data_IF_457496770998
#
_entry.id   IF_457496770998
#
_cell.length_a   1.000
_cell.length_b   1.000
_cell.length_c   1.000
_cell.angle_alpha   90.00
_cell.angle_beta   90.00
_cell.angle_gamma   90.00
#
_symmetry.space_group_name_H-M   'P 1'
#
loop_
_entity.id
_entity.type
_entity.pdbx_description
1 polymer ?
#
# COMPACT_ATOMS: atom_id res chain seq x y z
N UNK A 1 1.88 -8.72 -49.92
CA UNK A 1 1.65 -9.79 -50.59
C UNK A 1 1.04 -11.21 -49.93
N UNK A 2 0.74 -10.82 -48.63
CA UNK A 2 0.33 -11.86 -47.85
C UNK A 2 -1.74 -11.92 -47.72
N UNK A 3 -2.28 -10.89 -48.48
CA UNK A 3 -3.23 -10.94 -48.24
C UNK A 3 -4.62 -11.41 -49.15
N UNK A 4 -4.03 -12.09 -50.14
CA UNK A 4 -5.02 -12.92 -50.90
C UNK A 4 -5.19 -14.32 -50.86
N UNK A 5 -4.17 -15.14 -50.13
CA UNK A 5 -4.68 -16.37 -49.50
C UNK A 5 -5.89 -16.83 -48.53
N UNK A 6 -5.90 -15.77 -47.79
CA UNK A 6 -7.06 -15.68 -46.58
C UNK A 6 -8.33 -15.60 -47.11
N UNK A 7 -8.42 -14.76 -48.16
CA UNK A 7 -9.96 -14.52 -48.88
C UNK A 7 -10.63 -15.58 -49.69
N UNK A 8 -9.22 -16.54 -49.94
CA UNK A 8 -9.91 -17.64 -50.65
C UNK A 8 -10.03 -18.88 -49.96
N UNK A 9 -9.56 -18.98 -48.71
CA UNK A 9 -10.07 -20.29 -47.89
C UNK A 9 -11.65 -19.81 -47.48
N UNK A 10 -11.96 -18.53 -47.07
CA UNK A 10 -13.09 -18.29 -46.38
C UNK A 10 -14.36 -18.66 -47.54
N UNK A 11 -14.18 -18.20 -48.44
CA UNK A 11 -14.69 -18.46 -50.02
C UNK A 11 -15.08 -19.48 -49.99
N UNK A 12 -14.21 -20.71 -50.18
CA UNK A 12 -14.56 -21.62 -50.53
C UNK A 12 -15.21 -22.90 -48.92
N UNK A 13 -15.20 -22.17 -48.07
CA UNK A 13 -15.97 -22.64 -46.68
C UNK A 13 -17.48 -21.78 -46.69
N UNK A 14 -17.91 -21.11 -47.51
CA UNK A 14 -19.44 -20.52 -47.59
C UNK A 14 -19.65 -21.83 -48.53
N UNK A 15 -19.03 -22.47 -49.56
CA UNK A 15 -20.09 -23.19 -50.43
C UNK A 15 -20.42 -24.21 -50.27
N UNK A 16 -19.58 -25.00 -49.47
CA UNK A 16 -20.01 -25.93 -48.12
C UNK A 16 -21.11 -25.80 -46.88
N UNK A 17 -21.56 -25.11 -46.90
CA UNK A 17 -21.92 -25.06 -45.47
C UNK A 17 -23.43 -24.56 -45.53
N UNK A 18 -24.37 -24.71 -47.07
CA UNK A 18 -25.73 -24.42 -47.70
C UNK A 18 -27.06 -25.15 -47.26
N UNK A 19 -26.08 -26.47 -46.69
CA UNK A 19 -26.91 -27.87 -46.05
C UNK A 19 -27.39 -27.58 -44.98
N UNK A 20 -27.04 -26.40 -43.60
CA UNK A 20 -27.91 -26.52 -41.87
C UNK A 20 -29.06 -25.36 -42.50
N UNK A 21 -30.17 -25.87 -41.47
CA UNK A 21 -30.55 -25.06 -41.38
C UNK A 21 -30.66 -23.59 -40.88
N UNK A 22 -31.25 -22.67 -41.44
CA UNK A 22 -30.77 -21.21 -41.20
C UNK A 22 -31.02 -20.72 -39.70
N UNK A 23 -31.60 -21.75 -38.71
CA UNK A 23 -31.10 -21.33 -37.70
C UNK A 23 -30.04 -21.59 -36.59
N UNK A 24 -28.91 -22.49 -37.47
CA UNK A 24 -27.69 -23.09 -36.79
C UNK A 24 -26.37 -21.71 -37.12
N UNK A 25 -27.04 -21.44 -38.39
CA UNK A 25 -26.28 -20.06 -38.96
C UNK A 25 -26.16 -18.83 -38.20
N UNK A 26 -26.88 -18.62 -37.79
CA UNK A 26 -27.63 -16.90 -36.59
C UNK A 26 -26.92 -17.38 -35.73
N UNK A 27 -26.63 -19.02 -34.65
CA UNK A 27 -26.27 -19.10 -33.66
C UNK A 27 -24.50 -19.35 -33.59
N UNK A 28 -24.09 -19.78 -34.81
CA UNK A 28 -22.75 -19.61 -35.01
C UNK A 28 -21.97 -17.79 -35.40
N UNK A 29 -22.96 -16.97 -36.01
CA UNK A 29 -22.59 -15.73 -36.76
C UNK A 29 -22.63 -14.77 -34.99
N UNK A 30 -23.82 -15.34 -34.23
CA UNK A 30 -23.63 -14.80 -32.95
C UNK A 30 -22.18 -14.59 -31.48
N UNK A 31 -21.60 -16.35 -31.58
CA UNK A 31 -20.57 -16.97 -31.55
C UNK A 31 -19.40 -16.63 -31.80
N UNK A 32 -19.36 -16.01 -33.31
CA UNK A 32 -17.71 -15.49 -33.35
C UNK A 32 -17.75 -13.66 -33.13
N UNK A 33 -18.87 -13.50 -33.14
CA UNK A 33 -18.77 -11.80 -32.54
C UNK A 33 -18.55 -11.46 -30.98
N UNK A 34 -18.19 -12.18 -29.80
CA UNK A 34 -18.10 -12.28 -28.86
C UNK A 34 -16.70 -12.38 -28.39
N UNK A 35 -15.88 -12.46 -29.20
CA UNK A 35 -14.16 -12.71 -29.05
C UNK A 35 -13.34 -11.84 -30.28
N UNK A 36 -13.74 -10.33 -30.46
CA UNK A 36 -13.12 -9.51 -30.78
C UNK A 36 -13.20 -8.82 -29.67
N UNK A 37 -12.09 -9.64 -28.87
CA UNK A 37 -11.24 -8.68 -27.57
C UNK A 37 -10.18 -7.95 -27.98
N UNK A 38 -10.43 -7.01 -28.71
CA UNK A 38 -9.54 -6.06 -29.28
C UNK A 38 -8.61 -5.94 -27.89
N UNK A 39 -7.58 -6.47 -27.66
CA UNK A 39 -6.00 -6.13 -27.06
C UNK A 39 -6.18 -4.31 -26.83
N UNK A 40 -6.96 -3.64 -26.53
CA UNK A 40 -6.78 -2.41 -26.07
C UNK A 40 -5.26 -2.28 -25.52
N UNK A 41 -4.44 -1.91 -25.48
CA UNK A 41 -3.27 -1.19 -24.98
C UNK A 41 -3.52 -0.20 -24.05
N UNK A 42 -3.47 -0.58 -22.79
CA UNK A 42 -3.91 0.35 -21.92
C UNK A 42 -2.98 1.37 -21.11
N UNK A 43 -3.08 2.44 -21.33
CA UNK A 43 -2.11 3.97 -21.50
C UNK A 43 -1.88 4.36 -19.31
N UNK A 44 -0.78 3.78 -18.45
CA UNK A 44 -0.81 4.26 -17.33
C UNK A 44 0.06 5.40 -17.49
N UNK A 45 -0.54 6.33 -15.99
CA UNK A 45 0.61 7.73 -16.09
C UNK A 45 0.82 6.65 -14.73
N UNK A 46 2.36 7.14 -14.55
CA UNK A 46 2.92 7.63 -12.76
C UNK A 46 3.40 9.08 -12.32
N UNK A 47 2.53 8.96 -11.31
CA UNK A 47 2.76 10.43 -10.53
C UNK A 47 3.59 10.41 -9.66
N UNK A 48 4.98 10.80 -9.53
CA UNK A 48 5.92 10.34 -8.44
C UNK A 48 6.02 12.11 -7.34
N UNK A 49 5.98 11.85 -6.16
CA UNK A 49 6.00 13.13 -5.26
C UNK A 49 7.68 13.37 -5.73
N UNK A 50 8.53 12.71 -5.85
CA UNK A 50 9.70 13.03 -5.37
C UNK A 50 10.58 11.67 -6.05
N UNK A 51 11.66 12.26 -6.26
CA UNK A 51 12.89 11.28 -7.31
C UNK A 51 13.82 10.71 -6.16
N UNK A 52 13.08 9.15 -5.91
CA UNK A 52 13.68 9.01 -4.95
C UNK A 52 13.98 7.52 -5.23
N UNK A 53 14.86 6.63 -4.53
CA UNK A 53 15.44 4.97 -5.10
C UNK A 53 14.17 4.05 -4.91
N UNK A 54 13.64 4.50 -3.47
CA UNK A 54 12.58 3.45 -3.28
C UNK A 54 11.16 3.53 -4.51
N UNK A 55 11.05 4.81 -4.96
CA UNK A 55 9.83 4.97 -5.59
C UNK A 55 10.31 4.49 -7.28
N UNK A 56 11.48 4.75 -7.59
CA UNK A 56 11.80 4.52 -8.63
C UNK A 56 12.01 2.60 -8.58
N UNK A 57 11.85 2.35 -7.37
CA UNK A 57 11.58 1.00 -7.68
C UNK A 57 11.04 0.36 -7.41
N UNK A 58 9.58 1.03 -7.06
CA UNK A 58 8.10 0.37 -7.26
C UNK A 58 8.02 0.46 -8.41
N UNK A 59 8.19 1.78 -9.23
CA UNK A 59 7.95 2.07 -11.08
C UNK A 59 8.50 0.78 -11.79
N UNK A 60 9.69 0.90 -11.70
CA UNK A 60 10.42 -0.26 -12.25
C UNK A 60 9.91 -1.53 -12.02
N UNK A 61 9.49 -1.65 -11.21
CA UNK A 61 9.00 -3.32 -11.26
C UNK A 61 7.77 -3.67 -11.54
N UNK A 62 6.50 -2.60 -11.26
CA UNK A 62 5.46 -2.58 -11.82
C UNK A 62 5.93 -2.57 -13.34
N UNK A 63 6.54 -1.70 -14.09
CA UNK A 63 6.48 -1.53 -15.25
C UNK A 63 7.74 -3.05 -15.83
N UNK A 64 8.55 -3.18 -15.35
CA UNK A 64 9.30 -4.51 -15.79
C UNK A 64 8.01 -5.94 -16.06
N UNK A 65 6.87 -5.90 -15.25
CA UNK A 65 6.07 -6.77 -15.28
C UNK A 65 5.17 -6.79 -16.83
N UNK A 66 5.05 -5.24 -16.78
CA UNK A 66 3.94 -4.69 -17.87
C UNK A 66 4.57 -5.10 -19.37
N UNK A 67 6.45 -4.55 -19.31
CA UNK A 67 7.07 -4.95 -20.53
C UNK A 67 7.03 -6.11 -20.97
N UNK A 68 7.27 -7.32 -19.84
CA UNK A 68 6.89 -8.78 -20.29
C UNK A 68 5.44 -9.31 -20.74
N UNK A 69 4.66 -8.36 -19.77
CA UNK A 69 3.15 -8.82 -20.49
C UNK A 69 2.44 -8.43 -21.89
N UNK A 70 3.38 -7.21 -22.36
CA UNK A 70 3.28 -6.32 -23.49
C UNK A 70 1.67 -5.72 -23.38
N UNK A 71 0.98 -5.19 -22.37
CA UNK A 71 -0.57 -4.94 -22.31
C UNK A 71 -0.71 -3.60 -22.00
N UNK A 72 0.49 -3.13 -21.38
CA UNK A 72 0.47 -1.55 -20.89
C UNK A 72 1.74 -0.69 -21.93
N UNK A 73 1.21 0.45 -21.75
CA UNK A 73 2.32 1.65 -22.34
C UNK A 73 2.25 2.38 -20.93
N UNK A 74 3.15 3.50 -20.53
CA UNK A 74 3.19 3.94 -19.37
C UNK A 74 3.84 5.55 -19.63
N UNK A 75 3.79 6.48 -19.25
CA UNK A 75 4.55 7.48 -18.51
C UNK A 75 4.63 7.79 -17.00
N UNK A 76 5.95 8.34 -16.66
CA UNK A 76 6.61 8.61 -15.45
C UNK A 76 6.00 10.25 -15.66
N UNK A 77 6.12 11.02 -14.50
CA UNK A 77 6.04 12.06 -13.99
C UNK A 77 6.40 12.52 -12.91
N UNK A 78 7.85 13.56 -12.52
CA UNK A 78 8.03 13.89 -11.60
C UNK A 78 8.19 15.52 -10.81
N UNK A 79 7.03 15.58 -9.83
CA UNK A 79 7.00 16.80 -9.57
C UNK A 79 6.56 18.18 -10.94
N UNK A 80 5.81 17.32 -11.53
CA UNK A 80 5.27 18.51 -12.90
C UNK A 80 4.40 19.24 -12.65
N UNK A 81 4.41 20.33 -13.80
CA UNK A 81 3.55 21.44 -14.32
C UNK A 81 2.05 20.90 -14.05
N UNK A 82 1.11 21.45 -13.67
CA UNK A 82 -0.29 21.03 -13.32
C UNK A 82 -1.17 21.15 -14.41
N UNK A 83 -0.36 21.71 -16.28
CA UNK A 83 -0.62 21.92 -17.11
C UNK A 83 -0.61 20.37 -18.12
N UNK A 84 0.73 19.90 -17.17
CA UNK A 84 0.94 18.58 -18.44
C UNK A 84 0.23 17.53 -17.90
N UNK A 85 -0.05 17.42 -16.31
CA UNK A 85 -0.68 16.62 -15.65
C UNK A 85 -2.22 16.59 -16.48
N UNK A 86 -2.85 17.66 -16.46
CA UNK A 86 -4.18 17.68 -16.94
C UNK A 86 -4.28 17.42 -18.22
N UNK A 87 -2.96 17.73 -19.31
CA UNK A 87 -2.87 16.73 -20.49
C UNK A 87 -2.61 15.30 -20.31
N UNK A 88 -2.15 15.06 -19.75
CA UNK A 88 -1.70 13.35 -19.63
C UNK A 88 -3.16 12.54 -18.63
N UNK A 89 -3.28 12.75 -17.67
CA UNK A 89 -4.78 12.15 -17.13
C UNK A 89 -5.70 12.18 -18.40
N UNK A 90 -5.88 13.06 -19.10
CA UNK A 90 -6.82 12.84 -20.36
C UNK A 90 -6.64 11.29 -21.49
N UNK A 91 -5.29 11.35 -21.85
CA UNK A 91 -5.03 10.32 -22.19
C UNK A 91 -4.55 9.22 -21.19
N UNK A 92 -4.80 8.64 -20.20
CA UNK A 92 -4.38 7.74 -19.40
C UNK A 92 -5.58 7.05 -19.11
N UNK A 93 -5.92 5.66 -19.41
CA UNK A 93 -6.76 4.54 -18.59
C UNK A 93 -7.09 4.26 -17.19
N UNK A 94 -5.44 4.71 -16.54
CA UNK A 94 -5.45 4.71 -15.27
C UNK A 94 -3.99 5.37 -14.81
N UNK A 95 -4.26 5.71 -13.69
CA UNK A 95 -3.52 6.48 -12.98
C UNK A 95 -2.59 5.89 -11.63
N UNK A 96 -1.75 6.43 -11.34
CA UNK A 96 -0.80 5.71 -10.18
C UNK A 96 0.20 6.92 -9.81
N UNK A 97 -0.53 7.18 -8.43
CA UNK A 97 0.06 8.02 -8.14
C UNK A 97 0.91 7.89 -6.32
N UNK A 98 2.47 8.44 -6.33
CA UNK A 98 2.80 7.40 -5.32
C UNK A 98 3.54 8.81 -4.33
N UNK A 99 3.15 8.59 -2.95
CA UNK A 99 3.01 9.52 -2.22
C UNK A 99 2.58 10.53 -2.28
N UNK A 100 2.19 11.02 -1.08
CA UNK A 100 0.91 12.36 -0.39
C UNK A 100 1.42 13.81 -1.44
N UNK A 101 2.23 14.03 -2.24
CA UNK A 101 2.28 15.68 -3.33
C UNK A 101 1.48 14.66 -4.30
N UNK A 102 2.31 13.87 -5.14
CA UNK A 102 1.32 13.08 -6.58
C UNK A 102 0.33 12.97 -6.00
N UNK A 103 -0.40 12.47 -4.95
CA UNK A 103 -2.05 12.49 -4.90
C UNK A 103 -2.63 13.56 -4.34
N UNK A 104 -2.25 14.54 -4.01
CA UNK A 104 -2.23 15.82 -4.01
C UNK A 104 -2.73 16.40 -5.00
N UNK A 105 -1.76 16.21 -5.96
CA UNK A 105 -1.62 17.11 -7.89
C UNK A 105 -2.95 16.26 -8.46
N UNK A 106 -3.04 15.35 -8.35
CA UNK A 106 -4.75 14.71 -9.16
C UNK A 106 -5.51 14.89 -9.00
N UNK A 107 -6.09 14.81 -7.00
CA UNK A 107 -7.18 14.97 -6.29
C UNK A 107 -7.63 15.73 -7.01
N UNK A 108 -7.10 17.23 -6.83
CA UNK A 108 -7.26 18.48 -7.11
C UNK A 108 -8.21 18.36 -8.21
N UNK A 109 -7.81 17.55 -9.36
CA UNK A 109 -8.44 17.55 -10.55
C UNK A 109 -9.93 17.07 -11.01
N UNK A 110 -10.73 16.96 -11.68
CA UNK A 110 -11.18 16.64 -12.14
C UNK A 110 -11.19 14.45 -12.95
N UNK A 111 -11.35 13.71 -12.25
CA UNK A 111 -10.89 12.37 -12.06
C UNK A 111 -12.21 11.44 -12.59
N UNK A 112 -11.89 10.91 -14.26
CA UNK A 112 -12.48 10.00 -14.78
C UNK A 112 -12.24 8.41 -14.82
N UNK A 113 -10.86 8.53 -15.04
CA UNK A 113 -10.42 7.16 -14.88
C UNK A 113 -10.22 6.76 -13.35
N UNK A 114 -9.90 5.46 -13.28
CA UNK A 114 -9.18 4.92 -11.76
C UNK A 114 -7.95 5.53 -11.55
N UNK A 115 -7.94 5.89 -10.16
CA UNK A 115 -6.47 6.16 -9.47
C UNK A 115 -6.16 5.12 -7.93
N UNK A 116 -4.91 5.10 -8.13
CA UNK A 116 -3.91 4.17 -7.16
C UNK A 116 -3.35 5.29 -6.72
N UNK A 117 -3.57 5.44 -5.37
CA UNK A 117 -2.72 6.26 -4.83
C UNK A 117 -1.90 5.85 -3.86
N UNK A 118 -0.37 4.96 -3.63
CA UNK A 118 0.45 4.21 -3.01
C UNK A 118 1.37 5.06 -2.47
N UNK A 119 1.86 4.52 -1.80
CA UNK A 119 3.21 5.15 -0.75
C UNK A 119 2.71 6.51 0.16
N UNK A 120 1.40 6.07 0.17
CA UNK A 120 0.66 7.49 1.26
C UNK A 120 0.30 6.49 2.84
N UNK A 121 -0.07 7.55 3.40
CA UNK A 121 -0.37 7.05 5.08
C UNK A 121 -1.91 7.28 4.73
N UNK A 122 -2.95 6.15 5.63
CA UNK A 122 -3.92 6.47 6.04
C UNK A 122 -4.52 8.03 6.20
N UNK A 123 -3.62 8.41 7.32
CA UNK A 123 -3.94 10.23 7.60
C UNK A 123 -3.77 10.83 6.85
N UNK A 124 -2.77 10.97 6.03
CA UNK A 124 -2.63 12.22 4.40
C UNK A 124 -3.39 11.43 3.59
N UNK A 125 -3.62 10.66 3.09
CA UNK A 125 -5.20 10.07 1.91
C UNK A 125 -6.32 11.01 2.75
N UNK A 126 -6.73 10.72 3.64
CA UNK A 126 -8.06 10.98 4.55
C UNK A 126 -8.22 12.45 4.37
N UNK A 127 -6.85 13.02 4.73
CA UNK A 127 -6.68 14.63 4.82
C UNK A 127 -6.91 15.31 3.46
N UNK A 128 -6.71 14.49 2.50
CA UNK A 128 -6.60 14.83 0.73
C UNK A 128 -8.20 14.35 0.35
N UNK A 129 -8.75 13.42 0.78
CA UNK A 129 -10.24 13.15 0.64
C UNK A 129 -11.26 14.21 1.13
N UNK A 130 -11.01 14.58 2.46
CA UNK A 130 -11.98 15.13 3.10
C UNK A 130 -11.63 16.98 2.52
N UNK A 131 -10.47 17.35 2.13
CA UNK A 131 -10.28 18.26 1.62
C UNK A 131 -10.37 18.24 0.29
N UNK A 132 -10.92 17.71 -0.13
CA UNK A 132 -11.15 17.84 -1.77
C UNK A 132 -12.38 17.24 -2.22
N UNK A 133 -13.11 16.22 -1.66
CA UNK A 133 -14.39 15.69 -1.45
C UNK A 133 -15.39 15.62 -0.68
N UNK A 134 -14.82 15.92 0.18
CA UNK A 134 -15.55 16.01 1.69
C UNK A 134 -15.39 15.47 2.65
N UNK A 135 -15.16 13.84 2.22
CA UNK A 135 -15.25 12.41 2.83
C UNK A 135 -14.01 11.67 1.98
N UNK A 136 -13.84 10.65 2.76
CA UNK A 136 -13.38 9.10 2.07
C UNK A 136 -14.06 8.50 0.94
N UNK A 137 -15.24 8.32 1.75
CA UNK A 137 -16.35 7.48 0.79
C UNK A 137 -16.73 8.19 -0.42
N UNK A 138 -16.87 9.41 -0.18
CA UNK A 138 -17.25 10.35 -2.09
C UNK A 138 -15.81 10.01 -2.80
N UNK A 139 -14.31 10.29 -2.16
CA UNK A 139 -13.32 9.74 -2.98
C UNK A 139 -13.53 8.36 -3.98
N UNK A 140 -13.49 7.35 -3.15
CA UNK A 140 -13.48 6.35 -3.07
C UNK A 140 -14.63 6.22 -4.27
N UNK A 141 -16.21 6.33 -4.22
CA UNK A 141 -17.11 6.10 -5.16
C UNK A 141 -16.28 6.91 -6.82
N UNK A 142 -15.27 7.83 -6.61
CA UNK A 142 -15.20 8.71 -7.86
C UNK A 142 -14.18 7.86 -7.91
N UNK A 143 -13.56 6.45 -7.84
CA UNK A 143 -12.82 5.65 -8.65
C UNK A 143 -11.57 6.00 -7.86
N UNK A 144 -10.89 6.38 -6.90
CA UNK A 144 -9.55 6.86 -5.86
C UNK A 144 -9.68 5.46 -5.05
N UNK A 145 -8.42 4.74 -5.67
CA UNK A 145 -8.38 3.34 -4.38
C UNK A 145 -7.02 3.59 -4.09
N UNK A 146 -6.49 4.24 -2.89
CA UNK A 146 -5.68 4.29 -1.50
C UNK A 146 -5.28 2.93 -1.51
N UNK A 147 -3.54 2.45 -1.67
CA UNK A 147 -2.77 1.42 -0.93
C UNK A 147 -2.12 2.18 0.38
N UNK A 148 -3.00 2.14 1.60
CA UNK A 148 -2.27 2.63 2.43
C UNK A 148 -0.97 1.73 3.26
N UNK A 149 0.19 2.72 3.64
CA UNK A 149 1.26 1.84 4.23
C UNK A 149 1.00 2.11 5.72
N UNK A 150 0.01 2.07 6.25
CA UNK A 150 -0.33 1.74 7.51
C UNK A 150 -0.41 0.36 8.09
N UNK A 151 0.74 -0.58 8.56
CA UNK A 151 -0.01 -2.03 8.38
C UNK A 151 -0.92 -2.25 9.51
N UNK A 152 -1.86 -2.90 9.65
CA UNK A 152 -2.88 -3.47 10.63
C UNK A 152 -1.91 -3.21 12.18
N UNK A 153 -2.11 -2.95 13.13
CA UNK A 153 -1.89 -2.88 14.67
C UNK A 153 -1.84 -4.23 15.02
N UNK A 154 -2.83 -5.05 14.70
CA UNK A 154 -2.61 -6.30 14.94
C UNK A 154 -1.15 -7.25 14.44
N UNK A 155 -0.72 -6.50 13.25
CA UNK A 155 0.44 -6.90 13.39
C UNK A 155 1.79 -6.62 13.71
N UNK A 156 1.97 -6.09 14.30
CA UNK A 156 2.74 -5.61 15.45
C UNK A 156 2.76 -6.18 16.73
N UNK A 157 1.46 -6.40 17.42
CA UNK A 157 1.31 -7.34 18.69
C UNK A 157 1.40 -8.45 18.20
N UNK A 158 1.10 -9.67 17.29
CA UNK A 158 1.69 -10.50 16.48
C UNK A 158 2.82 -11.01 16.54
N UNK A 159 3.40 -9.83 16.12
CA UNK A 159 5.23 -9.99 16.00
C UNK A 159 5.62 -9.70 17.07
N UNK A 160 5.10 -8.99 17.53
CA UNK A 160 5.61 -8.91 19.41
C UNK A 160 5.67 -10.04 19.98
N UNK A 161 4.84 -10.81 20.49
CA UNK A 161 4.11 -12.14 20.74
C UNK A 161 4.86 -13.22 20.66
N UNK A 162 5.09 -13.58 18.98
CA UNK A 162 6.31 -14.22 18.49
C UNK A 162 7.81 -14.14 19.29
N UNK A 163 8.09 -12.47 19.53
CA UNK A 163 9.43 -12.68 19.89
C UNK A 163 9.77 -12.90 21.01
N UNK A 164 9.34 -12.00 21.91
CA UNK A 164 8.73 -11.82 23.11
C UNK A 164 8.02 -13.13 23.89
N UNK A 165 8.27 -13.39 25.07
CA UNK A 165 7.40 -14.91 25.24
C UNK A 165 6.56 -14.03 27.02
N UNK A 166 7.02 -13.19 27.57
CA UNK A 166 6.48 -12.62 28.80
C UNK A 166 6.25 -11.63 28.85
N UNK A 167 5.54 -10.54 27.70
CA UNK A 167 4.97 -9.81 27.06
C UNK A 167 3.80 -9.70 28.44
N UNK A 168 3.24 -8.51 28.87
CA UNK A 168 2.35 -8.09 29.42
C UNK A 168 1.96 -6.55 29.21
N UNK A 169 2.52 -5.28 29.36
CA UNK A 169 2.50 -4.25 29.36
C UNK A 169 2.88 -3.63 27.77
N UNK A 170 1.72 -3.44 27.03
CA UNK A 170 2.27 -2.67 25.68
C UNK A 170 2.12 -1.17 25.97
N UNK A 171 3.45 -0.47 25.24
CA UNK A 171 3.35 1.15 25.35
C UNK A 171 3.09 1.67 23.55
N UNK A 172 2.07 2.20 23.96
CA UNK A 172 2.16 3.01 22.39
C UNK A 172 1.55 4.57 22.85
N UNK A 173 2.39 5.25 21.27
CA UNK A 173 2.43 6.70 21.49
C UNK A 173 1.20 6.91 20.24
N UNK A 174 0.32 8.09 20.81
CA UNK A 174 -0.70 8.54 19.35
C UNK A 174 -0.55 9.56 20.08
N UNK A 175 -0.51 10.19 18.35
CA UNK A 175 -0.34 11.84 18.30
C UNK A 175 -1.26 12.14 18.14
N UNK A 176 -1.70 13.49 17.56
CA UNK A 176 -3.48 14.04 16.77
C UNK A 176 -4.15 13.71 16.24
N UNK A 177 -3.58 12.93 15.18
CA UNK A 177 -4.00 12.53 13.87
C UNK A 177 -4.63 11.26 14.42
N UNK A 178 -3.89 9.99 14.98
CA UNK A 178 -4.32 8.80 15.79
C UNK A 178 -5.33 8.66 16.65
N UNK A 179 -5.10 10.36 17.50
CA UNK A 179 -6.03 10.15 18.44
C UNK A 179 -7.48 9.34 19.08
N UNK A 180 -7.87 9.83 17.36
CA UNK A 180 -9.12 9.33 17.50
C UNK A 180 -10.09 8.02 17.70
N UNK A 181 -8.44 6.97 17.59
CA UNK A 181 -8.64 5.55 16.86
C UNK A 181 -7.68 5.25 18.35
N UNK A 182 -7.86 6.22 19.66
CA UNK A 182 -7.73 5.49 20.97
C UNK A 182 -8.43 3.94 21.44
N UNK A 183 -9.56 4.17 21.42
CA UNK A 183 -10.34 3.24 21.67
C UNK A 183 -9.79 1.65 20.64
N UNK A 184 -9.51 1.65 19.60
CA UNK A 184 -9.29 0.65 18.52
C UNK A 184 -7.88 -0.31 18.96
N UNK A 185 -7.01 0.89 19.51
CA UNK A 185 -5.59 0.31 20.15
C UNK A 185 -5.51 -0.73 21.42
N UNK A 186 -6.81 0.25 22.21
CA UNK A 186 -7.18 -0.12 23.16
C UNK A 186 -7.49 -1.51 23.16
N UNK A 187 -8.45 -2.01 22.56
CA UNK A 187 -9.16 -3.26 22.44
C UNK A 187 -8.37 -4.53 21.43
N UNK A 188 -7.41 -3.77 20.36
CA UNK A 188 -6.53 -4.48 20.14
C UNK A 188 -5.54 -5.39 20.88
N UNK A 189 -5.38 -4.34 22.05
CA UNK A 189 -4.43 -4.94 23.39
C UNK A 189 -4.74 -6.09 24.07
N UNK A 190 -6.29 -5.35 24.55
CA UNK A 190 -7.03 -5.80 25.38
C UNK A 190 -7.26 -7.38 24.69
N UNK A 191 -7.71 -8.00 24.02
CA UNK A 191 -8.42 -8.77 22.97
C UNK A 191 -7.50 -9.87 23.16
N UNK A 192 -6.13 -9.50 23.27
CA UNK A 192 -4.73 -10.54 23.18
C UNK A 192 -4.53 -10.74 24.89
N UNK A 193 -5.14 -10.07 25.50
CA UNK A 193 -4.40 -10.66 27.05
C UNK A 193 -3.29 -9.76 27.41
N UNK A 194 -3.24 -8.21 26.52
CA UNK A 194 -2.04 -7.38 26.96
C UNK A 194 -2.62 -5.95 27.54
N UNK A 195 -1.83 -5.23 28.33
CA UNK A 195 -2.18 -4.37 29.02
C UNK A 195 -1.84 -3.35 28.10
N UNK A 196 -2.57 -1.90 27.49
CA UNK A 196 -2.32 -1.17 26.95
C UNK A 196 -1.72 0.40 28.00
N UNK A 197 -1.08 0.51 27.44
CA UNK A 197 0.18 1.82 28.27
C UNK A 197 -0.26 2.90 26.97
N UNK A 198 -1.22 3.42 26.53
CA UNK A 198 -1.33 4.76 25.53
C UNK A 198 -0.94 5.72 26.31
N UNK A 199 -0.07 6.44 25.48
CA UNK A 199 -0.10 7.84 25.77
C UNK A 199 -0.42 8.61 24.56
N UNK A 200 -1.56 9.68 24.68
CA UNK A 200 -1.72 10.93 23.59
C UNK A 200 -0.88 11.94 23.78
N UNK A 201 -0.26 12.36 22.97
CA UNK A 201 1.18 13.03 22.93
C UNK A 201 -0.01 14.59 22.78
N UNK A 202 0.63 15.42 24.23
CA UNK A 202 0.33 16.89 23.43
C UNK A 202 1.61 17.72 22.48
N UNK A 203 1.18 18.29 21.49
CA UNK A 203 2.32 18.97 21.16
C UNK A 203 2.86 19.74 21.24
N UNK A 204 2.23 20.57 22.04
CA UNK A 204 2.68 21.96 22.70
C UNK A 204 3.91 21.61 24.19
N UNK A 205 3.83 20.32 24.80
CA UNK A 205 4.33 19.47 25.13
C UNK A 205 6.01 19.39 25.05
N UNK A 206 6.70 19.34 26.03
CA UNK A 206 8.09 18.46 25.87
C UNK A 206 7.99 17.08 25.38
N UNK A 207 8.15 15.98 24.13
CA UNK A 207 7.61 15.22 24.05
C UNK A 207 8.23 13.79 24.47
N UNK A 208 9.78 14.21 25.33
CA UNK A 208 10.47 13.47 25.85
C UNK A 208 10.34 13.31 27.18
N UNK A 209 9.39 14.48 27.96
CA UNK A 209 9.46 14.55 29.37
C UNK A 209 8.02 13.48 29.19
N UNK A 210 7.22 13.40 28.29
CA UNK A 210 5.74 12.68 28.06
C UNK A 210 5.77 11.40 27.99
N UNK A 211 7.00 10.65 27.04
CA UNK A 211 7.56 9.91 26.57
C UNK A 211 7.71 9.18 27.71
N UNK A 212 8.91 9.20 28.66
CA UNK A 212 9.86 8.55 29.43
C UNK A 212 8.93 8.09 30.76
N UNK A 213 8.30 8.38 31.56
CA UNK A 213 6.88 7.69 32.35
C UNK A 213 6.12 6.26 31.36
N UNK A 214 6.08 6.47 30.16
CA UNK A 214 5.54 5.29 29.49
C UNK A 214 6.05 4.37 28.75
N UNK A 215 7.28 4.75 28.50
CA UNK A 215 8.28 3.35 27.97
C UNK A 215 9.02 2.58 29.72
N UNK A 216 9.49 3.40 30.48
CA UNK A 216 9.59 3.05 31.79
C UNK A 216 9.00 1.92 32.25
N UNK A 217 7.47 1.57 32.19
CA UNK A 217 6.70 0.86 32.58
C UNK A 217 5.61 -0.07 31.51
N UNK A 218 6.66 0.10 29.75
CA UNK A 218 6.28 -0.96 29.18
C UNK A 218 6.94 -2.09 29.38
N UNK A 219 7.02 -3.06 28.43
CA UNK A 219 7.37 -4.25 28.51
C UNK A 219 7.97 -4.56 26.73
N UNK A 220 7.50 -3.41 26.16
CA UNK A 220 7.53 -3.26 24.66
C UNK A 220 6.80 -1.90 24.20
N UNK A 221 7.34 -1.36 23.66
CA UNK A 221 6.97 0.17 22.72
C UNK A 221 6.82 -0.20 21.30
N UNK A 222 5.74 0.06 20.45
CA UNK A 222 5.37 0.30 19.78
C UNK A 222 4.44 1.71 19.07
N UNK A 223 5.75 2.32 18.54
CA UNK A 223 5.17 3.41 17.97
C UNK A 223 4.29 3.71 16.93
N UNK A 224 3.37 4.09 16.49
CA UNK A 224 2.11 4.49 15.63
C UNK A 224 2.55 5.41 14.47
N UNK A 225 2.54 4.91 13.43
CA UNK A 225 2.86 5.98 12.19
C UNK A 225 2.08 7.70 12.27
N UNK A 226 2.02 8.17 12.84
CA UNK A 226 1.67 9.70 12.98
C UNK A 226 1.85 10.88 11.91
N UNK A 227 1.46 11.60 11.21
CA UNK A 227 1.97 12.41 10.48
C UNK A 227 2.41 13.88 11.33
N UNK A 228 1.76 14.11 12.51
CA UNK A 228 2.71 14.84 13.30
C UNK A 228 3.50 14.72 14.45
N UNK A 229 3.85 13.49 14.81
CA UNK A 229 4.38 13.15 15.53
C UNK A 229 5.79 12.50 14.77
N UNK A 230 5.76 11.72 13.80
CA UNK A 230 6.69 11.24 12.99
C UNK A 230 7.86 12.13 12.46
N UNK A 231 8.72 12.44 12.99
CA UNK A 231 10.22 12.96 12.52
C UNK A 231 11.36 12.20 12.97
N UNK A 232 12.47 12.75 12.33
CA UNK A 232 13.61 11.61 13.01
C UNK A 232 14.05 11.60 14.61
N UNK A 233 13.47 13.18 14.74
CA UNK A 233 13.46 13.52 15.92
C UNK A 233 13.30 12.84 17.18
N UNK A 234 12.21 12.84 16.58
CA UNK A 234 10.83 11.73 17.88
C UNK A 234 11.29 10.42 17.70
N UNK A 235 11.76 9.88 16.86
CA UNK A 235 11.86 8.68 17.07
C UNK A 235 13.26 8.32 17.27
N UNK A 236 14.60 9.36 17.44
CA UNK A 236 15.72 8.72 18.50
C UNK A 236 15.17 9.26 19.62
N UNK A 237 14.49 9.78 20.25
CA UNK A 237 14.06 10.04 21.50
C UNK A 237 13.48 8.52 21.85
N UNK A 238 12.74 8.14 21.42
CA UNK A 238 11.78 6.79 21.58
C UNK A 238 12.96 5.78 21.59
N UNK A 239 13.99 5.32 21.21
CA UNK A 239 15.04 4.79 20.77
C UNK A 239 16.04 4.69 21.90
N UNK A 240 16.45 6.12 22.28
CA UNK A 240 17.32 6.43 23.50
C UNK A 240 16.41 6.05 24.96
N UNK A 241 15.31 6.13 24.95
CA UNK A 241 14.23 6.23 25.97
C UNK A 241 14.32 4.62 25.91
N UNK A 242 14.15 3.69 24.62
CA UNK A 242 13.72 2.07 25.33
C UNK A 242 14.74 1.73 25.14
N UNK A 243 16.28 1.96 24.84
CA UNK A 243 17.79 1.60 24.81
C UNK A 243 17.94 1.93 26.47
N UNK A 244 17.77 2.85 26.96
CA UNK A 244 17.84 3.43 28.60
C UNK A 244 17.31 2.27 29.46
N UNK A 245 16.01 1.80 29.39
CA UNK A 245 14.81 1.27 30.09
C UNK A 245 15.19 -0.28 29.99
N UNK A 246 16.10 -0.64 28.76
CA UNK A 246 15.57 -2.44 28.10
C UNK A 246 14.38 -2.69 27.53
N UNK A 247 13.67 -1.66 27.28
CA UNK A 247 12.20 -2.04 26.55
C UNK A 247 12.45 -1.82 24.62
N UNK A 248 12.67 -3.46 24.35
CA UNK A 248 12.08 -3.72 22.57
C UNK A 248 11.21 -2.51 22.50
N UNK A 249 11.77 -2.69 20.71
CA UNK A 249 10.45 -1.17 20.45
C UNK A 249 10.26 -2.11 18.79
N UNK A 250 9.16 -2.56 18.62
CA UNK A 250 8.78 -2.61 17.71
C UNK A 250 8.31 -1.77 16.31
N UNK A 251 9.23 -1.43 15.45
CA UNK A 251 8.66 -0.11 14.16
C UNK A 251 8.00 -0.49 13.34
N UNK A 252 7.44 0.45 12.59
CA UNK A 252 6.95 0.26 11.61
C UNK A 252 7.74 0.57 9.87
N UNK A 253 9.04 0.59 10.16
CA UNK A 253 9.86 0.89 8.92
C UNK A 253 11.51 -0.02 8.94
N UNK A 254 11.94 -0.43 7.70
CA UNK A 254 13.16 -0.50 8.20
C UNK A 254 14.24 0.36 8.57
N UNK A 255 13.86 1.65 7.95
CA UNK A 255 14.70 2.65 9.03
C UNK A 255 14.93 2.67 10.64
N UNK A 256 13.77 2.54 11.10
CA UNK A 256 13.48 2.19 12.42
C UNK A 256 14.63 1.21 12.97
N UNK A 257 14.33 0.13 12.22
CA UNK A 257 15.37 -1.06 12.99
C UNK A 257 17.09 -0.79 12.73
N UNK A 258 17.20 -0.06 11.62
CA UNK A 258 18.77 0.50 11.11
C UNK A 258 19.07 1.30 12.19
N UNK A 259 18.10 2.13 12.93
CA UNK A 259 18.06 3.02 14.17
C UNK A 259 18.02 2.78 15.35
N UNK A 260 18.14 1.02 15.35
CA UNK A 260 17.65 0.38 16.68
C UNK A 260 16.92 0.22 17.48
N UNK A 261 15.85 -0.13 16.85
CA UNK A 261 14.14 -1.45 16.92
C UNK A 261 14.59 -2.55 16.97
N UNK A 262 14.41 -3.31 17.84
CA UNK A 262 14.38 -4.77 17.56
C UNK A 262 13.83 -5.37 16.68
N UNK A 263 12.66 -4.92 15.96
CA UNK A 263 11.81 -5.33 14.69
C UNK A 263 11.25 -4.35 14.19
N UNK A 264 10.88 -4.81 12.80
CA UNK A 264 9.56 -3.85 12.16
C UNK A 264 8.36 -4.35 11.41
N UNK A 265 7.64 -4.31 11.00
CA UNK A 265 6.73 -5.25 10.17
C UNK A 265 6.19 -3.36 9.24
N UNK A 266 6.66 -3.71 7.78
CA UNK A 266 6.27 -2.53 6.93
C UNK A 266 6.20 -3.22 5.35
N UNK A 267 5.58 -2.46 4.32
CA UNK A 267 5.51 -2.57 2.88
C UNK A 267 6.96 -2.52 2.44
N UNK A 268 7.49 -3.13 1.72
CA UNK A 268 8.85 -3.38 0.82
C UNK A 268 8.63 -2.41 -0.65
N UNK A 269 9.19 -2.00 -1.19
CA UNK A 269 9.11 -1.56 -2.24
C UNK A 269 8.59 -2.88 -3.54
N UNK A 270 8.99 -3.60 -3.10
CA UNK A 270 8.37 -4.99 -3.89
C UNK A 270 6.77 -5.45 -3.34
N UNK A 271 6.65 -5.45 -1.77
CA UNK A 271 5.35 -5.31 -1.51
C UNK A 271 4.50 -4.27 -1.84
N UNK A 272 4.82 -3.20 -2.10
CA UNK A 272 3.89 -2.52 -2.68
C UNK A 272 3.69 -2.12 -4.17
N UNK A 273 4.91 -2.80 -4.79
CA UNK A 273 4.58 -2.79 -6.15
C UNK A 273 3.86 -3.91 -6.70
N UNK A 274 3.93 -5.40 -6.35
CA UNK A 274 2.92 -6.32 -6.23
C UNK A 274 1.50 -6.46 -5.62
N UNK A 275 0.98 -5.54 -4.58
CA UNK A 275 0.14 -5.17 -4.55
C UNK A 275 -0.88 -3.85 -5.68
N UNK A 276 0.19 -3.36 -5.71
CA UNK A 276 -0.52 -2.37 -7.02
C UNK A 276 -0.57 -3.13 -8.33
N UNK A 277 0.48 -4.24 -8.41
CA UNK A 277 -0.30 -4.57 -9.93
C UNK A 277 -1.28 -6.21 -9.40
N UNK A 278 -1.58 -6.20 -8.37
CA UNK A 278 -2.61 -7.31 -8.26
C UNK A 278 -4.12 -6.36 -8.26
N UNK A 279 -3.88 -5.14 -7.92
CA UNK A 279 -5.05 -3.96 -7.60
C UNK A 279 -5.50 -3.46 -9.32
N UNK A 280 -4.15 -3.42 -10.33
CA UNK A 280 -4.20 -2.92 -11.28
C UNK A 280 -5.19 -3.98 -12.37
N UNK A 281 -4.98 -5.62 -12.27
CA UNK A 281 -5.67 -6.31 -12.07
C UNK A 281 -7.29 -6.59 -11.87
N UNK A 282 -7.17 -6.49 -10.69
CA UNK A 282 -8.74 -6.13 -9.97
C UNK A 282 -9.54 -5.05 -10.83
N UNK A 283 -9.03 -3.86 -10.65
CA UNK A 283 -9.87 -2.67 -11.43
C UNK A 283 -10.43 -2.97 -12.79
N UNK A 284 -9.66 -4.02 -13.60
CA UNK A 284 -10.27 -4.42 -14.85
C UNK A 284 -11.23 -5.24 -14.92
N UNK A 285 -11.24 -6.26 -13.62
CA UNK A 285 -12.20 -7.34 -13.71
C UNK A 285 -13.84 -7.09 -13.42
N UNK A 286 -15.22 -7.14 -13.71
CA UNK A 286 -16.17 -6.40 -13.93
C UNK A 286 -16.24 -7.07 -12.79
N UNK A 287 -17.31 -5.85 -11.91
CA UNK A 287 -17.80 -5.81 -10.30
C UNK A 287 -17.01 -5.67 -9.52
N UNK A 288 -16.04 -4.74 -9.79
CA UNK A 288 -14.86 -4.07 -8.81
C UNK A 288 -15.37 -3.45 -7.84
N UNK A 289 -15.55 -3.30 -6.27
CA UNK A 289 -16.07 -2.20 -5.59
C UNK A 289 -14.19 -1.68 -5.33
N UNK A 290 -14.00 0.05 -5.49
CA UNK A 290 -13.76 0.82 -5.04
C UNK A 290 -13.88 0.93 -3.39
N UNK A 291 -12.38 0.87 -2.88
CA UNK A 291 -12.09 0.60 -1.57
C UNK A 291 -10.96 0.92 -1.19
N UNK A 292 -10.42 1.23 0.04
CA UNK A 292 -9.09 1.77 0.78
C UNK A 292 -8.74 -0.21 1.13
N UNK A 293 -7.12 0.28 0.54
CA UNK A 293 -6.56 -1.06 0.89
C UNK A 293 -5.64 -0.78 2.10
N UNK A 294 -5.65 -1.71 2.56
CA UNK A 294 -4.56 -1.98 3.70
C UNK A 294 -3.36 -2.99 3.21
N UNK A 295 -2.40 -3.09 3.79
CA UNK A 295 -1.02 -3.73 3.26
C UNK A 295 -1.57 -5.47 2.86
N UNK A 296 -1.98 -5.85 2.17
CA UNK A 296 -1.73 -7.66 1.72
C UNK A 296 -0.37 -8.25 2.14
N UNK A 297 0.52 -7.73 1.37
CA UNK A 297 2.11 -8.42 1.45
C UNK A 297 2.34 -6.67 2.70
N UNK A 298 3.47 -7.51 3.01
CA UNK A 298 4.91 -7.43 4.71
C UNK A 298 6.15 -8.05 4.20
N UNK A 299 7.01 -6.97 4.44
CA UNK A 299 8.07 -7.71 5.26
C UNK A 299 8.46 -7.12 6.79
N UNK A 300 9.36 -8.35 7.52
CA UNK A 300 10.00 -8.21 8.87
C UNK A 300 11.03 -7.69 8.73
N UNK A 301 11.74 -7.14 9.30
CA UNK A 301 13.08 -6.91 9.43
C UNK A 301 13.69 -7.08 11.09
N UNK A 302 14.42 -7.31 11.46
CA UNK A 302 15.22 -7.55 12.55
C UNK A 302 16.19 -6.56 13.02
N UNK A 303 16.90 -6.11 14.20
CA UNK A 303 18.16 -6.04 14.40
C UNK A 303 18.50 -6.99 15.35
N UNK A 304 19.92 -7.87 14.87
CA UNK A 304 20.28 -8.79 15.59
C UNK A 304 21.26 -8.46 17.10
N UNK A 305 21.50 -6.82 16.91
CA UNK A 305 22.58 -6.72 18.17
C UNK A 305 21.31 -6.24 19.11
N UNK A 306 20.68 -5.26 18.83
CA UNK A 306 19.61 -5.33 19.90
C UNK A 306 19.33 -6.64 20.49
N UNK A 307 18.48 -7.44 19.65
CA UNK A 307 18.11 -8.65 20.27
C UNK A 307 19.33 -9.36 21.06
N UNK A 308 20.36 -9.25 20.99
CA UNK A 308 21.77 -10.25 21.72
C UNK A 308 21.76 -8.99 23.10
N UNK A 309 21.68 -7.74 22.63
CA UNK A 309 21.44 -6.90 23.97
C UNK A 309 20.78 -6.83 25.32
N UNK A 310 19.33 -7.36 24.18
CA UNK A 310 18.27 -7.86 25.06
C UNK A 310 18.00 -9.21 25.56
N UNK A 311 19.13 -9.65 25.55
CA UNK A 311 18.99 -11.46 25.35
C UNK A 311 17.78 -11.82 25.12
N UNK A 312 17.31 -11.75 23.51
CA UNK A 312 16.26 -12.41 23.01
C UNK A 312 17.13 -13.29 21.83
N UNK A 313 16.46 -14.06 21.30
CA UNK A 313 16.80 -15.22 20.37
C UNK A 313 15.42 -14.49 19.10
N UNK A 314 15.71 -14.41 17.70
CA UNK A 314 15.04 -14.29 16.86
C UNK A 314 15.00 -16.29 16.57
N UNK A 315 12.98 -16.28 16.45
CA UNK A 315 12.83 -17.56 16.41
C UNK A 315 12.99 -17.58 14.40
N UNK A 316 13.68 -19.08 14.29
CA UNK A 316 13.97 -19.26 13.30
C UNK A 316 12.17 -18.96 12.03
N UNK A 317 12.49 -18.64 10.62
CA UNK A 317 11.52 -18.36 9.63
C UNK A 317 10.85 -17.13 10.01
N UNK A 318 11.13 -16.45 11.40
CA UNK A 318 10.30 -15.23 11.28
C UNK A 318 11.32 -14.34 9.91
N UNK A 319 12.49 -14.43 9.90
CA UNK A 319 13.42 -13.86 8.80
C UNK A 319 13.15 -14.17 7.35
N UNK A 320 12.41 -15.12 6.97
CA UNK A 320 11.71 -15.63 5.85
C UNK A 320 10.40 -14.64 5.39
N UNK A 321 9.61 -14.05 6.35
CA UNK A 321 8.34 -13.65 6.24
C UNK A 321 8.46 -12.04 5.23
N UNK A 322 8.50 -12.98 3.74
CA UNK A 322 8.43 -11.61 2.95
C UNK A 322 7.19 -12.62 2.19
N UNK A 323 6.39 -11.55 1.49
CA UNK A 323 5.17 -12.01 1.23
C UNK A 323 3.78 -11.87 1.60
N UNK A 324 2.88 -12.61 1.26
CA UNK A 324 1.09 -12.18 2.13
C UNK A 324 1.73 -12.03 3.39
N UNK A 325 1.38 -11.38 3.80
CA UNK A 325 1.34 -11.10 5.54
C UNK A 325 0.60 -11.70 6.22
N UNK A 326 1.51 -12.68 7.02
CA UNK A 326 0.66 -14.08 8.31
C UNK A 326 0.89 -13.63 9.81
N UNK A 327 1.18 -11.94 9.97
CA UNK A 327 1.11 -12.11 10.71
C UNK A 327 -0.02 -12.06 11.18
#
# INVERSE_FOLDING_TARGET
>A
MIDFTIKRRCVLALRKALCFPRAVLSLVFLFACINSYSNKLNHALFILSKDTPDYRRVVNLITTDWEQSKNYTYVVLIQSEDTEIDRLLKASDIVITLGTSAANAVLTKKITQPVISTLITQSAFNSLAEKYYGDVSKAIALGVNPIVLDQPFERHLNLTRQLLKNVTDVGVMLGPSAAKNHSAYTLSIEERNLKPKILLIDPDKNPIRQLDPVVKISDVFIPVADSHLINVTTAKWILQLAYRYRIPVIGYSANYVAAGALASVYSSPEDVSKQTLDLVESLLAEGYKNQVHFPQYCTVTFNKTVAWHLNLTIPDGLEKNTGRCNL
#
